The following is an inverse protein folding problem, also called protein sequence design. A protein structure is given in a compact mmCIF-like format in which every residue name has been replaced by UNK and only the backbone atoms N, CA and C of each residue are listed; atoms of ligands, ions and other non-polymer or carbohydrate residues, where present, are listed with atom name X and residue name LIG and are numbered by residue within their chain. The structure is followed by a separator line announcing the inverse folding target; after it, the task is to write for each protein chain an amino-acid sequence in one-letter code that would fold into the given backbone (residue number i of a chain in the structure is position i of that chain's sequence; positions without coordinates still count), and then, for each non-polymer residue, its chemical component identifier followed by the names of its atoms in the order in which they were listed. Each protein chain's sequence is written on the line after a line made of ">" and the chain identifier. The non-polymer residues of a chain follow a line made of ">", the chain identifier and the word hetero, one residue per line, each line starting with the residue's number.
data_IF_290070084248
#
_entry.id   IF_290070084248
#
_cell.length_a   1.000
_cell.length_b   1.000
_cell.length_c   1.000
_cell.angle_alpha   90.00
_cell.angle_beta   90.00
_cell.angle_gamma   90.00
#
_symmetry.space_group_name_H-M   'P 1'
#
loop_
_entity.id
_entity.type
_entity.pdbx_description
1 polymer ?
#
# COMPACT_ATOMS: atom_id res chain seq x y z
N UNK A 1 3.98 29.18 57.25
CA UNK A 1 4.43 28.60 56.14
C UNK A 1 4.13 27.72 55.40
N UNK A 2 3.01 28.29 53.99
CA UNK A 2 2.09 26.93 53.22
C UNK A 2 2.90 26.45 52.24
N UNK A 3 3.17 25.14 52.85
CA UNK A 3 3.94 24.05 51.38
C UNK A 3 2.74 24.14 49.78
N UNK A 4 3.56 24.55 49.09
CA UNK A 4 2.47 24.14 47.41
C UNK A 4 3.33 23.41 47.20
N UNK A 5 2.63 21.87 47.22
CA UNK A 5 3.31 20.65 46.53
C UNK A 5 2.61 20.44 45.61
N UNK A 6 3.44 21.70 44.54
CA UNK A 6 3.27 21.89 43.03
C UNK A 6 3.16 20.19 42.59
N UNK A 7 1.98 19.38 42.35
CA UNK A 7 2.00 18.23 41.57
C UNK A 7 2.07 18.50 40.45
N UNK A 8 3.58 18.52 39.77
CA UNK A 8 4.05 18.36 38.28
C UNK A 8 3.32 17.05 38.30
N UNK A 9 1.94 16.89 37.23
CA UNK A 9 1.60 15.56 36.87
C UNK A 9 2.00 15.98 35.53
N UNK A 10 3.28 15.02 35.30
CA UNK A 10 3.85 14.95 33.80
C UNK A 10 2.72 14.19 33.35
N UNK A 11 2.37 14.73 32.28
CA UNK A 11 1.58 14.60 31.08
C UNK A 11 1.93 13.24 30.33
N UNK A 12 2.12 12.29 30.34
CA UNK A 12 2.89 11.36 29.98
C UNK A 12 2.30 10.98 29.15
N UNK A 13 1.68 11.79 27.71
CA UNK A 13 1.06 11.16 26.44
C UNK A 13 1.87 10.22 25.90
N UNK A 14 1.46 9.11 25.86
CA UNK A 14 1.80 7.84 25.14
C UNK A 14 1.13 8.15 23.84
N UNK A 15 2.17 8.55 22.46
CA UNK A 15 2.31 8.66 21.53
C UNK A 15 1.88 7.02 21.32
N UNK A 16 0.41 6.90 20.61
CA UNK A 16 0.69 5.25 20.23
C UNK A 16 0.88 5.35 18.57
N UNK A 17 1.85 5.09 18.36
CA UNK A 17 2.43 5.31 17.04
C UNK A 17 1.75 4.51 16.06
N UNK A 18 0.42 4.59 15.07
CA UNK A 18 0.03 4.01 13.89
C UNK A 18 0.90 3.11 13.47
N UNK A 19 0.73 1.84 13.30
CA UNK A 19 1.89 1.03 13.28
C UNK A 19 1.16 0.83 11.54
N UNK A 20 1.64 1.76 10.67
CA UNK A 20 1.14 1.33 9.19
C UNK A 20 2.31 0.46 8.29
N UNK A 21 1.46 -0.90 9.10
CA UNK A 21 1.08 -2.14 8.20
C UNK A 21 1.52 -2.19 6.59
N UNK A 22 2.43 -1.89 5.86
CA UNK A 22 2.25 -2.32 4.61
C UNK A 22 2.97 -3.36 3.88
N UNK A 23 1.93 -4.29 2.70
CA UNK A 23 2.43 -5.54 2.33
C UNK A 23 3.09 -5.34 1.15
N UNK A 24 3.58 -6.34 0.62
CA UNK A 24 4.12 -6.61 -0.71
C UNK A 24 3.51 -7.58 -1.67
N UNK A 25 3.29 -7.24 -2.94
CA UNK A 25 2.70 -8.17 -3.83
C UNK A 25 3.20 -8.45 -4.94
N UNK A 26 3.54 -9.88 -5.39
CA UNK A 26 4.06 -10.19 -6.70
C UNK A 26 2.96 -10.59 -7.65
N UNK A 27 2.99 -10.15 -8.38
CA UNK A 27 1.85 -10.44 -9.93
C UNK A 27 2.55 -11.17 -10.91
N UNK A 28 2.14 -12.26 -11.32
CA UNK A 28 2.95 -13.30 -12.23
C UNK A 28 1.90 -13.10 -13.27
N UNK A 29 1.90 -12.86 -14.32
CA UNK A 29 1.42 -12.90 -16.07
C UNK A 29 1.95 -14.33 -16.73
N UNK A 30 1.53 -15.08 -16.80
CA UNK A 30 1.74 -16.36 -17.53
C UNK A 30 1.13 -16.85 -18.79
N UNK A 31 1.77 -17.58 -19.83
CA UNK A 31 1.22 -17.99 -20.84
C UNK A 31 0.83 -16.70 -21.81
N UNK A 32 1.55 -15.42 -21.50
CA UNK A 32 1.45 -14.52 -22.98
C UNK A 32 1.62 -15.39 -24.24
N UNK A 33 0.66 -14.83 -25.09
CA UNK A 33 1.40 -15.78 -26.78
C UNK A 33 2.22 -14.42 -27.04
N UNK A 34 2.33 -13.56 -26.85
CA UNK A 34 3.78 -12.73 -27.26
C UNK A 34 4.59 -12.62 -26.12
N UNK A 35 5.91 -12.37 -27.10
CA UNK A 35 7.19 -11.89 -26.69
C UNK A 35 7.82 -10.26 -26.60
N UNK A 36 6.88 -10.07 -27.25
CA UNK A 36 7.30 -8.10 -27.75
C UNK A 36 5.79 -7.69 -27.05
N UNK A 37 6.25 -6.31 -26.13
CA UNK A 37 5.07 -5.69 -25.51
C UNK A 37 5.60 -5.54 -24.35
N UNK A 38 4.43 -4.70 -23.66
CA UNK A 38 4.18 -4.46 -21.94
C UNK A 38 2.66 -5.12 -21.25
N UNK A 39 2.93 -5.04 -20.25
CA UNK A 39 1.44 -5.56 -19.55
C UNK A 39 1.37 -4.42 -18.45
N UNK A 40 0.43 -3.46 -18.92
CA UNK A 40 -0.08 -2.84 -17.65
C UNK A 40 -1.20 -2.37 -16.50
N UNK A 41 -0.67 -3.07 -15.37
CA UNK A 41 -1.51 -3.13 -14.18
C UNK A 41 -1.76 -1.97 -13.32
N UNK A 42 -3.22 -2.23 -12.92
CA UNK A 42 -3.05 -0.57 -12.10
C UNK A 42 -3.85 -1.34 -10.71
N UNK A 43 -3.48 -1.69 -9.57
CA UNK A 43 -4.60 -1.88 -8.49
C UNK A 43 -5.20 -0.40 -7.98
N UNK A 44 -6.84 -1.01 -7.83
CA UNK A 44 -7.85 -0.17 -7.00
C UNK A 44 -8.19 -0.59 -5.91
N UNK A 45 -8.83 0.19 -4.78
CA UNK A 45 -9.75 -0.23 -3.57
C UNK A 45 -10.61 -0.76 -4.08
N UNK A 46 -11.53 -0.31 -5.06
CA UNK A 46 -12.63 -1.09 -5.02
C UNK A 46 -13.12 -1.22 -6.83
N UNK A 47 -13.91 -1.83 -7.19
CA UNK A 47 -14.35 -1.86 -8.66
C UNK A 47 -15.17 -0.39 -8.95
N UNK A 48 -15.56 0.52 -8.48
CA UNK A 48 -15.82 1.56 -8.64
C UNK A 48 -15.14 2.55 -8.96
N UNK A 49 -13.68 3.10 -7.95
CA UNK A 49 -12.90 3.48 -8.64
C UNK A 49 -12.12 3.04 -9.77
N UNK A 50 -11.83 2.03 -9.86
CA UNK A 50 -11.27 1.48 -11.55
C UNK A 50 -12.18 2.11 -12.60
N UNK A 51 -13.65 2.33 -12.13
CA UNK A 51 -14.21 3.13 -13.26
C UNK A 51 -14.13 4.37 -13.08
N UNK A 52 -13.49 5.36 -12.28
CA UNK A 52 -13.58 6.47 -12.03
C UNK A 52 -12.38 7.36 -12.72
N UNK A 53 -11.66 6.39 -13.84
CA UNK A 53 -10.20 6.98 -14.25
C UNK A 53 -9.18 7.36 -13.00
N UNK A 54 -9.47 8.02 -11.98
CA UNK A 54 -9.07 9.18 -10.95
C UNK A 54 -8.21 8.74 -10.01
N UNK A 55 -8.68 7.23 -9.46
CA UNK A 55 -8.07 6.71 -8.34
C UNK A 55 -7.38 5.69 -7.95
N UNK A 56 -6.86 5.01 -8.84
CA UNK A 56 -5.77 3.88 -8.87
C UNK A 56 -4.75 4.38 -8.35
N UNK A 57 -4.96 3.09 -7.38
CA UNK A 57 -3.37 3.48 -6.00
C UNK A 57 -2.24 3.25 -6.16
N UNK A 58 -1.83 2.48 -7.20
CA UNK A 58 -0.71 1.95 -7.90
C UNK A 58 -0.57 1.74 -9.04
N UNK A 59 0.05 1.85 -9.91
CA UNK A 59 -0.30 1.49 -11.46
C UNK A 59 1.63 0.94 -11.53
N UNK A 60 1.86 -0.47 -12.43
CA UNK A 60 2.86 -0.53 -12.60
C UNK A 60 2.69 -1.05 -14.50
N UNK A 61 4.24 -1.14 -15.10
CA UNK A 61 4.06 -2.07 -16.42
C UNK A 61 5.47 -2.39 -16.31
N UNK A 62 5.55 -4.02 -16.74
CA UNK A 62 6.55 -4.54 -17.32
C UNK A 62 6.63 -5.33 -18.28
N UNK A 63 7.57 -5.29 -18.99
CA UNK A 63 7.93 -5.54 -20.17
C UNK A 63 7.74 -7.40 -20.47
N UNK A 64 7.38 -7.89 -21.22
CA UNK A 64 6.75 -8.96 -21.26
C UNK A 64 8.07 -10.23 -21.96
N UNK A 65 8.43 -11.09 -21.28
CA UNK A 65 9.58 -11.78 -21.67
C UNK A 65 9.56 -13.16 -21.48
N UNK A 66 9.81 -14.35 -22.28
CA UNK A 66 9.54 -15.34 -22.50
C UNK A 66 8.52 -15.94 -22.23
N UNK A 67 6.98 -15.21 -22.61
CA UNK A 67 5.74 -15.66 -22.09
C UNK A 67 5.27 -15.24 -20.87
N UNK A 68 6.31 -14.37 -19.90
CA UNK A 68 5.55 -13.95 -19.16
C UNK A 68 5.68 -12.28 -18.71
N UNK A 69 5.01 -12.26 -17.86
CA UNK A 69 5.48 -10.40 -17.24
C UNK A 69 5.67 -10.88 -15.57
N UNK A 70 6.31 -9.80 -15.11
CA UNK A 70 6.27 -9.77 -13.57
C UNK A 70 6.16 -8.14 -13.32
N UNK A 71 5.20 -8.11 -11.91
CA UNK A 71 5.44 -7.12 -11.45
C UNK A 71 5.62 -7.44 -9.61
N UNK A 72 5.98 -6.13 -9.61
CA UNK A 72 6.10 -6.28 -8.07
C UNK A 72 5.69 -4.75 -7.43
N UNK A 73 4.58 -4.95 -6.29
CA UNK A 73 4.20 -3.59 -5.60
C UNK A 73 4.27 -4.00 -4.33
N UNK A 74 4.94 -2.80 -3.95
CA UNK A 74 5.64 -2.76 -2.51
C UNK A 74 4.71 -2.05 -2.01
N UNK A 75 4.55 -1.80 -0.53
CA UNK A 75 4.12 -0.87 0.60
C UNK A 75 2.79 -0.26 0.35
N UNK A 76 1.83 -1.30 -0.12
CA UNK A 76 0.88 -1.56 -0.11
C UNK A 76 -0.34 -1.52 1.20
N UNK A 77 -1.43 -0.38 1.36
CA UNK A 77 -1.76 -0.37 2.66
C UNK A 77 -2.53 -1.61 3.23
N UNK A 78 -2.51 -2.17 4.40
CA UNK A 78 -3.59 -2.92 4.72
C UNK A 78 -4.54 -2.63 5.19
N UNK A 79 -6.09 -2.58 4.68
CA UNK A 79 -7.17 -1.72 5.01
C UNK A 79 -7.42 -2.25 6.41
N UNK A 80 -8.33 -1.50 7.14
CA UNK A 80 -8.88 -1.46 8.42
C UNK A 80 -9.03 -3.00 8.43
N UNK A 81 -8.45 -3.54 9.25
CA UNK A 81 -8.20 -4.87 10.05
C UNK A 81 -10.12 -5.13 11.19
N UNK A 82 -10.55 -5.79 10.28
CA UNK A 82 -12.14 -6.17 10.66
C UNK A 82 -12.38 -6.69 12.18
#
# INVERSE_FOLDING_TARGET
>A
MKNYFFIFICLISFSVFANDKSANMKLIVKNVKSNNGYIRIALANSKDIYNSFHDVYIGASSEIKNGTSENIFSNIPLGPML
#
